data_IF_100729141849
#
_entry.id   IF_100729141849
#
_cell.length_a   1.000
_cell.length_b   1.000
_cell.length_c   1.000
_cell.angle_alpha   90.00
_cell.angle_beta   90.00
_cell.angle_gamma   90.00
#
_symmetry.space_group_name_H-M   'P 1'
#
loop_
_entity.id
_entity.type
_entity.pdbx_description
1 polymer ?
#
# COMPACT_ATOMS: atom_id res chain seq x y z
N UNK A 1 -50.02 -5.90 -21.83
CA UNK A 1 -49.39 -6.91 -22.18
C UNK A 1 -48.54 -7.31 -22.29
N UNK A 2 -48.25 -8.25 -21.79
CA UNK A 2 -46.92 -8.98 -21.98
C UNK A 2 -46.53 -10.01 -23.11
N UNK A 3 -45.59 -9.53 -23.55
CA UNK A 3 -45.35 -10.56 -24.51
C UNK A 3 -43.53 -11.28 -24.22
N UNK A 4 -43.77 -13.03 -23.92
CA UNK A 4 -42.59 -13.73 -23.56
C UNK A 4 -41.77 -13.64 -24.82
N UNK A 5 -40.52 -14.02 -24.70
CA UNK A 5 -39.56 -14.58 -25.39
C UNK A 5 -38.74 -15.33 -24.48
N UNK A 6 -39.52 -16.53 -24.82
CA UNK A 6 -38.86 -18.03 -24.51
C UNK A 6 -37.50 -18.37 -25.36
N UNK A 7 -36.34 -18.62 -24.85
CA UNK A 7 -35.76 -19.61 -24.43
C UNK A 7 -34.73 -20.31 -24.83
N UNK A 8 -33.66 -20.50 -24.10
CA UNK A 8 -32.35 -21.05 -24.46
C UNK A 8 -31.22 -21.87 -23.05
N UNK A 9 -31.65 -23.39 -23.82
CA UNK A 9 -31.20 -24.26 -23.02
C UNK A 9 -29.88 -24.43 -22.41
N UNK A 10 -30.15 -25.09 -20.87
CA UNK A 10 -28.59 -25.33 -20.49
C UNK A 10 -27.95 -26.38 -20.76
N UNK A 11 -26.73 -26.53 -20.98
CA UNK A 11 -25.64 -27.83 -21.49
C UNK A 11 -25.31 -28.21 -20.43
N UNK A 12 -25.29 -29.30 -19.61
CA UNK A 12 -24.74 -29.84 -18.89
C UNK A 12 -23.40 -30.31 -19.79
N UNK A 13 -22.31 -30.05 -19.11
CA UNK A 13 -20.85 -30.93 -19.53
C UNK A 13 -20.69 -31.41 -18.20
N UNK A 14 -20.55 -32.63 -17.99
CA UNK A 14 -20.43 -34.20 -17.38
C UNK A 14 -19.58 -35.06 -18.16
N UNK A 15 -18.19 -35.09 -18.01
CA UNK A 15 -17.22 -36.37 -18.65
C UNK A 15 -15.95 -35.32 -19.54
N UNK A 16 -14.81 -35.45 -18.91
CA UNK A 16 -14.05 -35.92 -19.54
C UNK A 16 -13.09 -36.33 -18.61
N UNK A 17 -12.53 -38.04 -18.62
CA UNK A 17 -12.09 -38.95 -17.97
C UNK A 17 -10.57 -38.73 -18.50
N UNK A 18 -9.83 -38.08 -17.63
CA UNK A 18 -8.17 -37.83 -17.99
C UNK A 18 -7.83 -38.91 -17.24
N UNK A 19 -6.85 -39.73 -17.62
CA UNK A 19 -6.08 -40.68 -16.66
C UNK A 19 -4.99 -40.38 -15.52
N UNK A 20 -4.87 -40.74 -14.52
CA UNK A 20 -3.99 -40.30 -13.38
C UNK A 20 -2.97 -41.92 -13.56
N UNK A 21 -1.99 -40.76 -13.82
CA UNK A 21 -0.66 -42.09 -13.64
C UNK A 21 -0.05 -42.32 -12.48
N UNK A 22 0.33 -43.78 -11.53
CA UNK A 22 0.40 -43.78 -11.35
C UNK A 22 2.00 -43.55 -11.13
N UNK A 23 2.09 -42.90 -9.35
CA UNK A 23 3.33 -42.90 -9.04
C UNK A 23 3.47 -43.86 -7.62
N UNK A 24 3.62 -44.98 -7.35
CA UNK A 24 4.28 -45.66 -6.31
C UNK A 24 5.79 -45.34 -5.48
N UNK A 25 5.50 -45.00 -4.36
CA UNK A 25 6.35 -46.10 -3.67
C UNK A 25 6.08 -45.68 -2.02
N UNK A 26 5.72 -47.08 -1.57
CA UNK A 26 5.73 -47.46 -0.01
C UNK A 26 6.85 -47.13 0.68
N UNK A 27 7.57 -47.25 1.37
CA UNK A 27 8.25 -47.15 2.62
C UNK A 27 7.05 -47.49 3.74
N UNK A 28 7.44 -48.74 4.26
CA UNK A 28 6.84 -49.88 5.36
C UNK A 28 6.72 -48.91 6.54
N UNK A 29 5.62 -48.35 7.51
CA UNK A 29 5.20 -48.40 8.81
C UNK A 29 4.26 -49.79 9.25
N UNK A 30 5.50 -50.11 10.26
CA UNK A 30 4.92 -51.66 10.92
C UNK A 30 4.03 -51.18 11.92
N UNK A 31 2.92 -51.40 12.56
CA UNK A 31 2.02 -51.13 13.65
C UNK A 31 1.86 -52.71 14.19
N UNK A 32 1.99 -52.66 15.53
CA UNK A 32 1.89 -53.23 16.14
C UNK A 32 0.10 -53.93 16.84
N UNK A 33 -0.28 -54.53 17.29
CA UNK A 33 -1.50 -55.53 17.06
C UNK A 33 -2.40 -54.36 17.77
N UNK A 34 -2.68 -53.71 18.49
CA UNK A 34 -3.05 -52.39 19.60
C UNK A 34 -3.08 -50.78 19.49
N UNK A 35 -2.65 -50.94 17.86
CA UNK A 35 -3.10 -49.02 17.73
C UNK A 35 -2.53 -48.09 18.66
N UNK A 36 -1.76 -48.18 19.30
CA UNK A 36 -1.34 -46.68 19.84
C UNK A 36 0.30 -46.11 19.13
N UNK A 37 0.75 -44.71 19.64
CA UNK A 37 1.95 -44.59 18.83
C UNK A 37 2.94 -44.31 19.96
N UNK A 38 4.22 -44.92 19.58
CA UNK A 38 5.29 -44.32 20.67
C UNK A 38 6.33 -44.05 20.50
N UNK A 39 6.71 -42.53 21.11
CA UNK A 39 7.98 -41.79 21.30
C UNK A 39 9.42 -42.49 21.02
N UNK A 40 9.91 -42.54 20.87
CA UNK A 40 11.10 -42.92 21.34
C UNK A 40 12.31 -42.15 21.83
N UNK A 41 12.35 -42.42 23.37
CA UNK A 41 13.33 -42.10 24.28
C UNK A 41 14.78 -42.17 24.19
N UNK A 42 15.46 -41.65 23.77
CA UNK A 42 17.22 -42.04 23.69
C UNK A 42 17.60 -41.94 25.44
N UNK A 43 18.24 -43.28 25.41
CA UNK A 43 19.01 -43.46 27.14
C UNK A 43 20.06 -42.78 26.80
N UNK A 44 20.48 -42.66 28.19
CA UNK A 44 22.09 -41.72 28.18
C UNK A 44 22.25 -42.78 29.40
N UNK A 45 24.05 -43.83 28.77
CA UNK A 45 24.45 -44.38 29.71
C UNK A 45 26.26 -44.10 29.32
N UNK A 46 26.86 -44.31 30.34
CA UNK A 46 28.50 -43.93 30.90
C UNK A 46 28.56 -45.38 30.81
N UNK A 47 30.12 -45.46 30.25
CA UNK A 47 31.10 -46.45 30.72
C UNK A 47 32.19 -46.20 29.82
N UNK A 48 33.34 -46.59 30.23
CA UNK A 48 34.60 -46.42 31.04
C UNK A 48 35.61 -47.12 30.98
N UNK A 49 36.87 -46.39 30.73
CA UNK A 49 38.56 -46.71 30.86
C UNK A 49 39.21 -46.08 30.72
N UNK A 50 40.58 -45.56 31.46
CA UNK A 50 41.56 -44.71 31.33
C UNK A 50 42.76 -44.52 30.36
N UNK A 51 43.39 -43.59 30.60
CA UNK A 51 44.92 -43.32 29.85
C UNK A 51 45.68 -42.52 30.47
N UNK A 52 47.03 -42.42 30.36
CA UNK A 52 47.75 -42.23 31.44
C UNK A 52 48.85 -40.80 31.71
N UNK A 53 49.19 -40.61 32.99
CA UNK A 53 50.05 -39.23 32.79
C UNK A 53 51.14 -38.94 32.33
N UNK A 54 51.08 -37.66 31.59
CA UNK A 54 52.51 -37.55 31.23
C UNK A 54 53.05 -35.93 31.98
N UNK A 55 54.52 -36.44 31.79
CA UNK A 55 55.08 -35.07 33.06
C UNK A 55 55.45 -33.87 32.17
N UNK A 56 55.21 -32.72 32.78
CA UNK A 56 55.64 -31.33 32.47
C UNK A 56 57.08 -31.60 31.41
N UNK A 57 56.77 -29.92 30.37
CA UNK A 57 57.87 -29.42 30.16
C UNK A 57 57.28 -28.47 29.81
N UNK A 58 58.06 -26.99 30.42
CA UNK A 58 58.50 -25.59 30.09
C UNK A 58 57.79 -25.25 28.36
N UNK A 59 56.92 -24.44 28.15
CA UNK A 59 56.72 -23.40 26.89
C UNK A 59 56.57 -22.11 27.62
N UNK A 60 57.42 -21.12 27.31
CA UNK A 60 57.33 -19.67 27.80
C UNK A 60 56.19 -18.81 27.60
N UNK A 61 55.82 -18.08 28.35
CA UNK A 61 54.95 -16.76 28.48
C UNK A 61 55.35 -15.97 27.33
N UNK A 62 54.81 -15.54 26.45
CA UNK A 62 54.64 -14.76 25.72
C UNK A 62 53.37 -13.91 25.32
N UNK A 63 53.25 -12.70 25.75
CA UNK A 63 52.23 -11.88 26.35
C UNK A 63 51.15 -11.33 25.13
N UNK A 64 50.33 -10.82 25.52
CA UNK A 64 49.05 -10.90 24.91
C UNK A 64 49.20 -9.99 23.42
N UNK A 65 49.10 -11.16 22.34
CA UNK A 65 48.58 -10.93 20.74
C UNK A 65 47.68 -9.52 20.19
N UNK A 66 47.60 -8.99 21.40
CA UNK A 66 46.48 -7.44 21.09
C UNK A 66 47.44 -6.68 19.87
N UNK A 67 47.88 -6.60 19.32
CA UNK A 67 48.71 -5.73 18.44
C UNK A 67 49.39 -5.80 17.40
N UNK A 68 49.38 -7.36 17.13
CA UNK A 68 49.82 -7.60 15.49
C UNK A 68 49.48 -8.78 14.57
N UNK A 69 47.83 -8.38 13.96
CA UNK A 69 46.88 -8.94 13.11
C UNK A 69 46.65 -7.92 12.78
N UNK A 70 46.46 -7.05 11.45
CA UNK A 70 46.02 -5.68 11.24
C UNK A 70 44.92 -6.19 10.08
N UNK A 71 43.71 -5.78 10.46
CA UNK A 71 42.87 -4.62 9.48
C UNK A 71 42.11 -5.72 8.73
N UNK A 72 41.41 -6.97 9.15
CA UNK A 72 40.34 -7.55 8.39
C UNK A 72 39.30 -8.09 9.57
N UNK A 73 38.21 -6.91 9.64
CA UNK A 73 36.98 -6.92 10.85
C UNK A 73 36.14 -8.71 10.46
N UNK A 74 36.93 -9.72 11.09
CA UNK A 74 36.09 -10.77 11.36
C UNK A 74 34.40 -10.62 11.72
N UNK A 75 33.80 -10.69 10.51
CA UNK A 75 32.46 -10.81 11.03
C UNK A 75 31.72 -10.41 12.54
N UNK A 76 31.76 -8.75 11.91
CA UNK A 76 30.49 -8.46 12.81
C UNK A 76 28.86 -8.94 12.27
N UNK A 77 28.41 -10.09 13.07
CA UNK A 77 27.20 -10.58 12.79
C UNK A 77 26.42 -9.64 12.89
N UNK A 78 25.99 -8.49 11.90
CA UNK A 78 24.88 -7.62 11.92
C UNK A 78 23.77 -8.40 11.87
N UNK A 79 22.59 -8.39 12.62
CA UNK A 79 21.73 -8.65 12.69
C UNK A 79 20.51 -8.56 11.56
N UNK A 80 20.08 -9.32 10.60
CA UNK A 80 19.79 -9.14 9.32
C UNK A 80 18.44 -8.60 9.31
N UNK A 81 18.34 -7.51 10.28
CA UNK A 81 17.20 -6.95 10.73
C UNK A 81 17.63 -5.34 10.37
N UNK A 82 18.43 -4.63 11.03
CA UNK A 82 18.77 -3.38 11.10
C UNK A 82 19.29 -2.86 10.09
N UNK A 83 19.11 -3.15 8.90
CA UNK A 83 19.90 -1.90 7.55
C UNK A 83 19.54 -3.39 6.57
N UNK A 84 18.36 -3.42 6.30
CA UNK A 84 17.86 -3.66 4.86
C UNK A 84 17.85 -2.16 3.98
N UNK A 85 18.41 -2.30 3.19
CA UNK A 85 18.10 -1.18 1.96
C UNK A 85 16.66 -0.83 1.71
N UNK A 86 16.15 0.36 2.13
CA UNK A 86 14.91 0.91 2.14
C UNK A 86 15.40 1.76 0.63
N UNK A 87 15.50 0.91 -0.07
CA UNK A 87 15.21 1.33 -1.47
C UNK A 87 14.24 1.13 -2.31
N UNK A 88 13.51 2.22 -2.68
CA UNK A 88 12.35 2.29 -3.35
C UNK A 88 12.49 1.04 -4.43
N UNK A 89 11.06 0.56 -4.72
CA UNK A 89 11.18 -0.30 -5.48
C UNK A 89 11.22 0.20 -6.57
N UNK A 90 11.54 -0.62 -7.86
CA UNK A 90 11.61 0.04 -9.37
C UNK A 90 10.40 -0.60 -10.31
N UNK A 91 9.40 -0.13 -10.45
CA UNK A 91 8.24 -0.66 -10.69
C UNK A 91 8.38 -0.54 -12.53
N UNK A 92 8.28 -1.83 -13.22
CA UNK A 92 8.66 -2.02 -14.72
C UNK A 92 7.67 -2.35 -14.67
N UNK A 93 6.26 -1.11 -15.08
CA UNK A 93 4.93 -1.23 -15.61
C UNK A 93 4.90 -1.00 -17.22
N UNK A 94 5.66 -0.93 -17.27
CA UNK A 94 6.10 -0.88 -19.03
C UNK A 94 6.00 -2.51 -19.63
N UNK A 95 6.74 -3.35 -18.96
CA UNK A 95 6.31 -4.73 -19.43
C UNK A 95 4.61 -5.04 -19.14
N UNK A 96 3.99 -4.50 -18.69
CA UNK A 96 2.49 -4.85 -18.66
C UNK A 96 2.10 -4.37 -19.51
N UNK A 97 2.02 -2.98 -20.37
CA UNK A 97 1.44 -2.73 -21.27
C UNK A 97 1.20 -3.87 -22.14
N UNK A 98 2.42 -4.35 -22.26
CA UNK A 98 3.02 -5.17 -23.61
C UNK A 98 2.42 -6.23 -23.32
N UNK A 99 2.05 -6.96 -22.45
CA UNK A 99 1.41 -8.43 -21.84
C UNK A 99 -0.27 -7.90 -21.79
N UNK A 100 -0.59 -6.55 -21.60
CA UNK A 100 -2.17 -6.34 -21.30
C UNK A 100 -3.50 -6.92 -22.04
N UNK A 101 -4.52 -7.20 -21.20
CA UNK A 101 -5.44 -7.38 -22.67
C UNK A 101 -5.48 -6.30 -23.92
N UNK A 102 -5.94 -6.59 -24.90
CA UNK A 102 -6.18 -5.71 -25.73
C UNK A 102 -7.28 -4.42 -25.44
N UNK A 103 -8.19 -4.43 -24.83
CA UNK A 103 -8.89 -3.83 -24.49
C UNK A 103 -8.19 -2.45 -23.79
N UNK A 104 -7.09 -2.82 -23.05
CA UNK A 104 -7.06 -2.03 -21.82
C UNK A 104 -5.28 -1.59 -22.96
N UNK A 105 -4.70 -1.87 -23.56
CA UNK A 105 -3.55 -1.74 -24.42
C UNK A 105 -4.14 -0.59 -25.11
N UNK A 106 -5.42 -0.85 -25.77
CA UNK A 106 -5.59 0.25 -26.49
C UNK A 106 -6.12 1.68 -26.02
N UNK A 107 -7.22 1.76 -24.51
CA UNK A 107 -7.21 2.74 -23.64
C UNK A 107 -5.48 3.50 -23.64
N UNK A 108 -4.64 2.53 -23.26
CA UNK A 108 -3.37 3.19 -23.17
C UNK A 108 -2.91 3.87 -24.11
N UNK A 109 -3.01 3.36 -25.13
CA UNK A 109 -2.99 4.41 -26.72
C UNK A 109 -3.53 5.23 -26.71
N UNK A 110 -4.75 5.50 -26.23
CA UNK A 110 -5.60 6.42 -26.60
C UNK A 110 -5.56 7.61 -25.64
N UNK A 111 -5.00 7.42 -24.59
CA UNK A 111 -4.38 8.55 -23.34
C UNK A 111 -3.08 8.85 -23.73
N UNK A 112 -2.24 7.94 -24.20
CA UNK A 112 -0.73 8.27 -24.59
C UNK A 112 -1.03 9.48 -25.79
N UNK A 113 -2.28 9.15 -26.84
CA UNK A 113 -2.11 9.98 -28.01
C UNK A 113 -2.73 11.18 -27.56
N UNK A 114 -3.77 11.29 -26.50
CA UNK A 114 -4.26 12.21 -25.96
C UNK A 114 -3.46 13.62 -25.66
N UNK A 115 -1.86 13.44 -24.59
CA UNK A 115 -1.49 14.62 -24.26
C UNK A 115 -0.12 14.23 -24.29
N UNK A 116 0.89 14.44 -25.18
CA UNK A 116 2.23 14.72 -24.98
C UNK A 116 2.83 15.94 -24.49
N UNK A 117 2.15 17.01 -24.19
CA UNK A 117 2.57 17.78 -23.71
C UNK A 117 2.11 17.83 -22.20
N UNK A 118 2.54 18.72 -21.41
CA UNK A 118 2.81 18.88 -19.74
C UNK A 118 2.86 20.27 -19.43
N UNK A 119 2.22 20.34 -18.39
CA UNK A 119 1.97 21.89 -18.01
C UNK A 119 3.58 21.75 -17.17
N UNK A 120 4.09 23.37 -17.11
CA UNK A 120 5.32 23.15 -16.57
C UNK A 120 5.68 23.08 -15.13
N UNK A 121 4.05 23.82 -14.67
CA UNK A 121 3.95 23.49 -12.83
C UNK A 121 4.16 22.22 -12.86
N UNK A 122 3.67 21.10 -13.22
CA UNK A 122 3.10 19.83 -13.28
C UNK A 122 4.54 19.22 -13.35
N UNK A 123 5.34 19.35 -14.72
CA UNK A 123 6.40 18.82 -14.85
C UNK A 123 7.65 19.35 -13.57
N UNK A 124 7.48 20.52 -12.87
CA UNK A 124 8.98 21.07 -11.68
C UNK A 124 8.12 20.05 -10.74
N UNK A 125 6.73 19.88 -10.19
CA UNK A 125 6.59 18.95 -9.14
C UNK A 125 6.51 17.64 -9.03
N UNK A 126 6.55 17.12 -10.59
CA UNK A 126 7.15 15.58 -11.00
C UNK A 126 8.58 15.51 -10.72
N UNK A 127 9.08 16.26 -10.60
CA UNK A 127 10.41 16.85 -10.58
C UNK A 127 11.37 16.49 -8.90
N UNK A 128 10.28 16.87 -8.08
CA UNK A 128 10.46 16.84 -6.30
C UNK A 128 10.43 18.24 -5.98
N UNK A 129 11.00 19.21 -6.55
CA UNK A 129 11.07 20.31 -6.26
C UNK A 129 10.14 21.16 -5.34
N UNK A 130 9.10 21.31 -5.54
CA UNK A 130 8.13 21.91 -4.71
C UNK A 130 6.46 21.66 -4.88
N UNK A 131 5.78 21.95 -4.35
CA UNK A 131 4.11 21.48 -4.94
C UNK A 131 4.21 22.52 -6.43
N UNK A 132 2.52 21.95 -6.52
CA UNK A 132 2.72 22.61 -7.91
C UNK A 132 1.94 24.45 -7.58
N UNK A 133 1.70 24.60 -6.71
CA UNK A 133 1.14 25.73 -6.12
C UNK A 133 2.47 26.90 -5.92
N UNK A 134 3.36 26.39 -5.31
CA UNK A 134 4.93 27.07 -5.26
C UNK A 134 5.76 26.27 -6.66
N UNK A 135 5.50 25.65 -7.69
CA UNK A 135 6.47 25.20 -8.72
C UNK A 135 5.65 27.13 -9.79
N UNK A 136 4.08 27.19 -9.55
CA UNK A 136 3.78 28.81 -10.45
C UNK A 136 4.44 29.93 -9.62
N UNK A 137 4.95 29.55 -8.17
CA UNK A 137 5.74 31.64 -8.05
C UNK A 137 7.05 30.80 -8.24
N UNK A 138 7.71 30.03 -8.47
CA UNK A 138 9.07 30.15 -9.00
C UNK A 138 9.49 30.63 -10.72
N UNK A 139 7.76 29.96 -10.93
CA UNK A 139 7.70 30.41 -12.81
C UNK A 139 7.38 31.66 -12.84
N UNK A 140 6.44 32.02 -12.28
CA UNK A 140 6.49 34.05 -12.13
C UNK A 140 7.45 34.63 -11.71
N UNK A 141 8.61 34.24 -10.54
CA UNK A 141 9.36 35.04 -10.00
C UNK A 141 11.24 34.83 -11.73
N UNK A 142 10.62 33.86 -12.15
CA UNK A 142 11.28 33.80 -13.27
C UNK A 142 13.13 32.96 -13.09
N UNK A 143 12.44 31.80 -12.15
CA UNK A 143 13.68 31.22 -11.90
C UNK A 143 13.83 29.70 -12.50
N UNK A 144 13.16 29.81 -13.64
CA UNK A 144 12.60 28.73 -14.55
C UNK A 144 13.00 28.63 -15.99
N UNK A 145 14.37 27.77 -16.65
CA UNK A 145 14.02 27.92 -17.71
C UNK A 145 13.87 27.26 -18.69
N UNK A 146 13.11 26.86 -19.59
CA UNK A 146 13.28 25.82 -20.74
C UNK A 146 13.73 25.96 -22.02
N UNK A 147 14.89 24.98 -22.42
CA UNK A 147 15.64 25.48 -23.58
C UNK A 147 16.93 26.61 -23.46
N UNK A 148 16.75 26.70 -22.24
CA UNK A 148 17.82 28.29 -22.02
C UNK A 148 16.91 29.50 -21.98
N UNK A 149 15.44 29.48 -22.17
CA UNK A 149 14.95 30.64 -22.32
C UNK A 149 14.06 30.77 -20.97
N UNK A 150 14.09 31.95 -20.35
CA UNK A 150 13.06 32.27 -19.17
C UNK A 150 12.01 32.07 -19.26
N UNK A 151 11.05 31.53 -18.38
CA UNK A 151 9.30 31.15 -18.70
C UNK A 151 8.98 32.29 -17.79
N UNK A 152 8.03 32.62 -17.21
CA UNK A 152 7.07 33.47 -16.74
C UNK A 152 5.70 33.56 -16.83
N UNK A 153 5.56 32.94 -18.13
CA UNK A 153 4.10 32.11 -18.56
C UNK A 153 3.67 31.19 -17.74
N UNK A 154 2.54 31.97 -16.79
CA UNK A 154 1.63 30.96 -16.23
C UNK A 154 0.60 29.82 -17.18
N UNK A 155 0.83 28.80 -17.59
CA UNK A 155 0.25 27.48 -17.84
C UNK A 155 0.97 27.52 -19.25
N UNK A 156 2.09 27.72 -19.17
CA UNK A 156 3.12 27.15 -20.46
C UNK A 156 3.59 25.54 -20.57
N UNK A 157 3.08 24.95 -21.53
CA UNK A 157 3.60 23.75 -21.71
C UNK A 157 4.47 23.05 -22.35
N UNK A 158 5.43 22.15 -22.07
CA UNK A 158 6.54 21.26 -21.99
C UNK A 158 6.40 20.51 -22.94
N UNK A 159 7.30 19.89 -24.01
CA UNK A 159 6.94 18.58 -24.46
C UNK A 159 8.56 17.71 -23.85
N UNK A 160 8.22 16.31 -23.86
CA UNK A 160 8.87 15.33 -23.32
C UNK A 160 10.65 15.76 -23.94
N UNK A 161 10.49 15.92 -24.56
CA UNK A 161 11.99 16.57 -25.61
C UNK A 161 12.51 17.57 -24.57
N UNK A 162 11.89 18.82 -24.06
CA UNK A 162 12.30 20.02 -23.58
C UNK A 162 13.16 20.07 -22.43
N UNK A 163 14.19 20.61 -22.49
CA UNK A 163 15.25 21.07 -21.00
C UNK A 163 14.44 21.74 -19.85
N UNK A 164 14.06 21.56 -19.28
CA UNK A 164 13.75 22.38 -17.87
C UNK A 164 14.75 22.39 -17.25
N UNK A 165 15.14 23.44 -16.84
CA UNK A 165 16.06 23.66 -15.26
C UNK A 165 15.48 24.87 -14.49
N UNK A 166 16.19 24.48 -13.08
CA UNK A 166 16.26 25.69 -12.15
C UNK A 166 17.35 25.62 -11.58
N UNK A 167 17.61 27.12 -11.77
CA UNK A 167 19.24 27.62 -11.93
C UNK A 167 20.16 26.92 -12.71
N UNK A 168 21.20 26.72 -12.14
CA UNK A 168 22.09 25.66 -12.94
C UNK A 168 21.73 23.80 -12.88
N UNK A 169 20.58 23.96 -12.98
CA UNK A 169 20.28 22.30 -12.17
C UNK A 169 19.27 21.86 -13.48
N UNK A 170 19.00 20.78 -14.27
CA UNK A 170 18.89 20.08 -15.43
C UNK A 170 17.45 19.35 -14.37
N UNK A 171 16.36 19.66 -14.44
CA UNK A 171 15.03 19.00 -13.94
C UNK A 171 14.76 17.87 -14.51
N UNK A 172 15.03 16.50 -13.76
CA UNK A 172 14.29 15.09 -14.35
C UNK A 172 13.09 14.71 -13.54
N UNK A 173 12.37 13.74 -13.79
CA UNK A 173 11.30 13.08 -13.58
C UNK A 173 11.49 12.40 -12.56
N UNK A 174 11.47 12.37 -10.73
CA UNK A 174 11.76 11.27 -9.74
C UNK A 174 11.18 9.58 -10.04
N UNK A 175 11.79 9.07 -9.53
CA UNK A 175 11.06 7.63 -9.48
C UNK A 175 9.56 7.63 -9.36
N UNK A 176 9.05 6.97 -9.32
CA UNK A 176 7.75 7.06 -8.73
C UNK A 176 7.81 6.15 -7.47
N UNK A 177 7.03 6.51 -6.57
CA UNK A 177 6.67 5.77 -5.07
C UNK A 177 5.28 5.80 -4.71
N UNK A 178 5.23 4.15 -4.66
CA UNK A 178 3.42 4.10 -3.71
C UNK A 178 3.89 3.08 -2.57
N UNK A 179 3.31 4.34 -1.24
CA UNK A 179 3.45 3.96 -0.32
C UNK A 179 2.26 3.75 0.43
N UNK A 180 2.00 2.21 1.31
CA UNK A 180 0.79 2.06 1.82
C UNK A 180 0.85 2.47 3.29
N UNK A 181 0.40 3.13 4.19
CA UNK A 181 0.45 3.49 5.45
C UNK A 181 -0.77 2.63 5.89
N UNK A 182 -0.56 2.38 7.27
CA UNK A 182 -1.85 2.25 8.18
C UNK A 182 -1.58 2.95 9.60
N UNK A 183 -1.93 4.27 9.12
CA UNK A 183 -2.20 5.23 9.53
C UNK A 183 -2.56 5.53 11.54
N UNK A 184 -1.69 5.79 12.03
CA UNK A 184 -2.55 5.46 13.59
C UNK A 184 -3.31 7.04 13.99
N UNK A 185 -4.17 7.17 14.87
CA UNK A 185 -4.88 8.11 15.90
C UNK A 185 -3.70 9.14 15.78
N UNK A 186 -4.47 10.53 16.02
CA UNK A 186 -3.81 11.87 16.49
C UNK A 186 -2.84 12.46 15.28
N UNK A 187 -2.62 11.84 14.45
CA UNK A 187 -2.01 11.87 13.21
C UNK A 187 -2.55 12.66 12.11
N UNK A 188 -2.35 14.08 11.78
CA UNK A 188 -2.98 14.88 10.56
C UNK A 188 -2.55 14.59 9.48
N UNK A 189 -3.94 14.58 8.46
CA UNK A 189 -2.68 14.04 6.91
C UNK A 189 -2.71 15.52 5.76
N UNK A 190 -1.45 15.85 6.01
CA UNK A 190 -0.91 17.26 5.27
C UNK A 190 0.17 16.56 5.48
N UNK A 191 0.82 17.43 4.53
CA UNK A 191 2.40 17.58 4.11
C UNK A 191 3.17 18.86 4.65
N UNK A 192 2.41 19.98 5.24
CA UNK A 192 3.05 20.70 5.94
C UNK A 192 1.74 21.43 7.09
N UNK A 193 1.95 21.53 8.27
CA UNK A 193 1.16 22.36 9.33
C UNK A 193 2.13 23.52 10.21
N UNK A 194 0.78 24.10 9.29
CA UNK A 194 1.38 25.92 10.80
C UNK A 194 1.42 26.17 12.41
N UNK A 195 0.69 24.62 13.03
CA UNK A 195 0.98 24.54 13.77
C UNK A 195 1.62 23.26 14.74
N UNK A 196 2.56 22.81 13.98
CA UNK A 196 3.38 22.08 14.70
C UNK A 196 2.47 20.26 15.20
N UNK A 197 1.55 20.05 14.52
CA UNK A 197 0.93 19.02 14.84
C UNK A 197 1.49 17.76 14.25
N UNK A 198 1.32 16.50 15.16
CA UNK A 198 1.78 15.36 14.23
C UNK A 198 1.72 15.00 12.60
N UNK A 199 2.26 14.90 11.69
CA UNK A 199 1.64 14.97 10.66
C UNK A 199 1.80 13.16 10.05
N UNK A 200 1.44 12.82 9.02
CA UNK A 200 1.57 11.47 8.35
C UNK A 200 2.70 11.66 7.89
N UNK A 201 3.19 12.49 7.32
CA UNK A 201 5.25 12.65 6.56
C UNK A 201 6.04 12.41 7.59
N UNK A 202 5.44 12.75 9.04
CA UNK A 202 6.93 12.22 10.40
C UNK A 202 6.62 10.67 10.09
N UNK A 203 5.82 9.80 10.31
CA UNK A 203 5.62 8.40 9.81
C UNK A 203 6.20 8.04 8.85
N UNK A 204 6.54 8.29 7.87
CA UNK A 204 7.12 7.99 6.41
C UNK A 204 8.14 8.83 6.29
N UNK A 205 9.01 9.31 7.10
CA UNK A 205 10.01 10.59 6.84
C UNK A 205 11.31 9.85 6.30
N UNK A 206 11.47 8.56 6.59
CA UNK A 206 12.66 7.65 6.39
C UNK A 206 12.25 6.54 5.18
N UNK A 207 11.23 6.84 4.65
CA UNK A 207 10.55 5.51 3.74
C UNK A 207 11.58 5.48 2.13
N UNK A 208 11.51 7.04 1.77
CA UNK A 208 12.39 7.39 0.50
C UNK A 208 12.76 9.01 0.25
N UNK A 209 13.32 9.11 -0.98
CA UNK A 209 14.34 10.31 -1.05
C UNK A 209 13.23 11.06 -1.58
N UNK A 210 12.45 10.58 -2.07
CA UNK A 210 11.01 11.25 -3.69
C UNK A 210 10.31 11.86 -2.68
N UNK A 211 9.83 12.76 -3.08
CA UNK A 211 8.93 13.96 -2.80
C UNK A 211 7.18 13.08 -2.77
N UNK A 212 6.78 12.32 -1.62
CA UNK A 212 5.36 11.84 -1.87
C UNK A 212 4.55 12.52 -1.41
N UNK A 213 3.23 12.49 -1.16
CA UNK A 213 1.87 13.17 -0.74
C UNK A 213 1.01 11.96 -0.60
N UNK A 214 -0.34 12.45 0.47
CA UNK A 214 -0.91 11.53 0.89
C UNK A 214 -2.04 11.67 -0.44
N UNK A 215 -2.70 9.97 -0.89
CA UNK A 215 -4.19 10.31 -1.50
C UNK A 215 -5.30 10.46 -0.84
N UNK A 216 -5.54 11.63 -1.19
CA UNK A 216 -6.94 11.62 -0.51
C UNK A 216 -6.27 11.83 1.16
N UNK A 217 -7.58 12.23 2.24
CA UNK A 217 -7.40 12.61 3.59
C UNK A 217 -8.10 11.63 4.38
N UNK A 218 -7.59 11.05 5.56
CA UNK A 218 -8.58 10.23 7.01
C UNK A 218 -8.55 11.67 7.93
N UNK A 219 -9.35 11.73 8.73
CA UNK A 219 -9.33 12.64 9.66
C UNK A 219 -8.56 12.48 10.88
N UNK A 220 -8.08 13.40 11.53
CA UNK A 220 -7.07 13.44 12.92
C UNK A 220 -7.26 11.71 13.61
N UNK A 221 -8.62 11.29 13.79
CA UNK A 221 -8.77 10.94 14.74
C UNK A 221 -9.26 9.48 14.37
N UNK A 222 -9.45 9.54 12.40
CA UNK A 222 -9.85 8.37 11.83
C UNK A 222 -8.14 7.48 11.37
N UNK A 223 -8.40 6.33 11.99
CA UNK A 223 -7.52 5.69 11.86
C UNK A 223 -7.71 4.61 10.17
N UNK A 224 -6.75 3.79 10.06
CA UNK A 224 -6.24 3.27 8.48
C UNK A 224 -5.99 3.29 7.57
N UNK A 225 -6.00 2.33 6.23
CA UNK A 225 -5.14 2.74 4.92
C UNK A 225 -5.08 3.51 4.29
N UNK A 226 -3.52 4.73 4.23
CA UNK A 226 -3.65 5.86 3.48
C UNK A 226 -2.54 5.68 2.62
N UNK A 227 -2.96 6.27 1.64
CA UNK A 227 -2.09 5.59 -0.07
C UNK A 227 -1.07 6.76 -0.23
N UNK A 228 -0.12 7.37 -0.10
CA UNK A 228 1.23 8.14 -0.40
C UNK A 228 2.12 7.75 -1.54
N UNK A 229 1.88 8.92 -2.67
CA UNK A 229 2.89 8.56 -3.92
C UNK A 229 3.22 10.17 -4.23
N UNK A 230 4.20 10.25 -5.42
CA UNK A 230 4.44 11.08 -6.10
C UNK A 230 3.69 11.17 -7.62
N UNK A 231 3.08 9.81 -8.09
CA UNK A 231 2.27 9.75 -9.20
C UNK A 231 1.09 10.53 -9.33
N UNK A 232 0.81 11.68 -9.40
CA UNK A 232 -0.12 12.32 -9.29
C UNK A 232 -1.38 12.54 -10.09
N UNK A 233 -1.35 11.42 -11.44
CA UNK A 233 -2.08 11.03 -12.58
C UNK A 233 -3.31 10.21 -11.34
N UNK A 234 -2.60 8.98 -11.11
CA UNK A 234 -2.74 7.77 -10.10
C UNK A 234 -3.59 8.38 -9.18
N UNK A 235 -2.99 9.71 -8.33
CA UNK A 235 -3.35 10.23 -6.73
C UNK A 235 -5.09 11.20 -7.88
N UNK A 236 -4.80 11.81 -8.66
CA UNK A 236 -6.43 12.05 -8.78
C UNK A 236 -7.08 11.29 -9.69
N UNK A 237 -6.81 10.26 -10.20
CA UNK A 237 -7.99 9.09 -10.32
C UNK A 237 -8.45 8.69 -9.11
N UNK A 238 -7.50 8.34 -7.88
CA UNK A 238 -7.84 7.83 -6.79
C UNK A 238 -8.70 8.48 -5.61
N UNK A 239 -8.99 10.12 -6.56
CA UNK A 239 -9.45 10.79 -5.52
C UNK A 239 -10.54 11.05 -6.03
N UNK A 240 -10.56 11.70 -7.33
CA UNK A 240 -11.64 12.22 -8.34
C UNK A 240 -13.35 11.39 -8.19
N UNK A 241 -14.40 12.10 -7.71
CA UNK A 241 -15.28 11.72 -7.58
C UNK A 241 -15.85 10.79 -8.27
N UNK A 242 -16.03 11.07 -9.95
CA UNK A 242 -16.18 10.55 -10.77
C UNK A 242 -15.94 8.89 -11.02
N UNK A 243 -15.03 8.65 -10.83
CA UNK A 243 -14.16 6.85 -10.12
C UNK A 243 -14.88 6.53 -9.39
N UNK A 244 -15.62 6.92 -8.68
CA UNK A 244 -16.18 5.99 -7.21
C UNK A 244 -15.25 4.66 -6.88
N UNK A 245 -14.17 5.52 -6.46
CA UNK A 245 -13.12 4.95 -6.49
C UNK A 245 -13.90 3.88 -4.39
N UNK A 246 -14.00 2.36 -4.37
CA UNK A 246 -14.74 1.83 -3.05
C UNK A 246 -13.45 2.30 -2.06
N UNK A 247 -14.39 2.30 -0.80
CA UNK A 247 -13.19 2.57 0.66
C UNK A 247 -14.24 1.58 1.78
N UNK A 248 -13.52 0.86 2.33
CA UNK A 248 -14.43 0.16 3.14
C UNK A 248 -13.78 0.46 4.69
N UNK A 249 -15.08 0.96 5.57
CA UNK A 249 -14.49 1.46 6.98
C UNK A 249 -15.40 0.41 7.89
N UNK A 250 -14.62 -0.20 9.12
CA UNK A 250 -15.09 -0.42 10.35
C UNK A 250 -15.22 0.55 11.42
N UNK A 251 -16.75 0.52 11.39
CA UNK A 251 -17.24 1.66 12.41
C UNK A 251 -17.23 1.26 13.72
N UNK A 252 -16.91 1.41 14.84
CA UNK A 252 -17.86 1.57 16.32
C UNK A 252 -18.59 2.60 16.89
N UNK A 253 -19.91 2.46 17.21
CA UNK A 253 -20.93 3.07 17.25
C UNK A 253 -20.94 3.37 18.97
N UNK A 254 -21.56 4.41 19.46
CA UNK A 254 -22.10 4.43 20.86
C UNK A 254 -22.68 3.33 21.54
N UNK A 255 -24.22 3.03 20.80
CA UNK A 255 -25.53 2.19 21.09
C UNK A 255 -25.55 0.93 19.82
N UNK A 256 -26.02 -0.08 20.12
CA UNK A 256 -26.64 -0.87 19.10
C UNK A 256 -27.55 -0.42 18.09
N UNK A 257 -27.24 -0.55 16.93
CA UNK A 257 -28.20 0.01 15.65
C UNK A 257 -28.89 -0.97 15.36
N UNK A 258 -30.42 -0.25 15.12
CA UNK A 258 -31.71 -0.39 14.44
C UNK A 258 -31.47 -0.87 13.31
N UNK A 259 -32.70 -1.78 12.82
CA UNK A 259 -32.79 -2.28 11.59
C UNK A 259 -32.89 -1.30 10.52
N UNK A 260 -33.98 -0.89 11.08
CA UNK A 260 -34.73 0.57 9.83
C UNK A 260 -33.09 1.27 9.47
N UNK A 261 -32.57 2.29 10.65
CA UNK A 261 -31.30 2.68 10.51
C UNK A 261 -30.41 2.29 9.80
N UNK A 262 -29.79 0.71 9.45
CA UNK A 262 -29.67 -0.01 8.43
C UNK A 262 -30.25 -0.31 7.14
N UNK A 263 -31.46 -0.02 6.87
CA UNK A 263 -32.28 -0.08 5.31
C UNK A 263 -31.93 1.68 5.15
N UNK A 264 -31.91 2.76 5.83
CA UNK A 264 -32.09 4.00 5.61
C UNK A 264 -31.00 4.32 5.55
N UNK A 265 -29.50 4.07 5.84
CA UNK A 265 -28.08 3.94 5.26
C UNK A 265 -27.92 3.27 3.81
N UNK A 266 -28.67 1.96 3.60
CA UNK A 266 -28.08 1.24 2.32
C UNK A 266 -29.31 1.72 1.07
N UNK A 267 -30.70 2.48 1.64
CA UNK A 267 -31.68 3.20 0.73
C UNK A 267 -31.30 4.52 0.19
N UNK A 268 -30.55 5.37 1.13
CA UNK A 268 -29.85 6.60 1.02
C UNK A 268 -30.58 7.12 2.14
N UNK A 269 -29.69 8.62 2.00
CA UNK A 269 -30.35 9.67 3.25
C UNK A 269 -29.70 10.53 2.97
N UNK A 270 -30.96 12.10 3.02
CA UNK A 270 -30.46 13.08 2.76
C UNK A 270 -29.84 14.39 3.74
N UNK A 271 -28.11 14.27 3.30
CA UNK A 271 -27.36 14.92 4.57
C UNK A 271 -28.08 16.46 3.73
N UNK A 272 -26.89 17.02 5.51
CA UNK A 272 -26.95 18.44 4.96
C UNK A 272 -26.35 19.34 2.85
N UNK A 273 -25.36 18.39 2.74
CA UNK A 273 -24.93 18.68 1.57
C UNK A 273 -25.02 17.49 0.58
N UNK A 274 -26.74 16.93 0.77
CA UNK A 274 -27.16 16.68 -0.23
C UNK A 274 -27.58 14.85 0.07
N UNK A 275 -28.08 13.87 -0.98
CA UNK A 275 -28.53 12.24 -0.98
C UNK A 275 -26.90 11.54 -0.96
N UNK A 276 -27.07 10.84 -0.04
CA UNK A 276 -25.68 9.64 0.62
C UNK A 276 -26.29 8.40 0.18
N UNK A 277 -25.42 7.30 -0.13
CA UNK A 277 -26.27 5.92 0.29
C UNK A 277 -24.65 4.83 0.23
N UNK A 278 -24.88 4.34 1.25
CA UNK A 278 -23.69 2.89 1.20
C UNK A 278 -23.99 1.95 0.38
N UNK A 279 -22.96 1.35 -0.39
CA UNK A 279 -22.84 0.54 -1.11
C UNK A 279 -23.17 -0.70 -0.66
N UNK A 280 -22.49 -0.50 0.35
CA UNK A 280 -23.02 -2.16 1.53
C UNK A 280 -23.01 -1.83 3.35
N UNK A 281 -23.51 -2.17 3.89
CA UNK A 281 -23.83 -2.52 5.50
C UNK A 281 -23.71 -3.37 5.29
N UNK A 282 -22.70 -4.05 7.02
CA UNK A 282 -22.57 -4.96 7.62
C UNK A 282 -22.63 -5.18 9.09
N UNK A 283 -23.13 -5.78 10.07
CA UNK A 283 -23.00 -6.18 11.05
C UNK A 283 -21.89 -7.13 11.64
N UNK A 284 -20.69 -6.41 12.22
CA UNK A 284 -19.53 -7.29 12.54
C UNK A 284 -19.84 -7.73 13.70
N UNK A 285 -20.44 -7.46 14.77
CA UNK A 285 -20.21 -7.87 16.28
C UNK A 285 -21.72 -8.57 16.48
N UNK A 286 -21.80 -9.08 17.21
CA UNK A 286 -23.87 -9.52 17.90
C UNK A 286 -24.45 -8.50 18.90
N UNK A 287 -23.63 -7.90 19.21
CA UNK A 287 -24.25 -6.55 20.06
C UNK A 287 -24.44 -5.52 18.95
N UNK A 288 -24.60 -5.42 17.76
CA UNK A 288 -24.89 -4.40 16.59
C UNK A 288 -24.06 -3.47 16.97
N UNK A 289 -22.70 -3.42 17.47
CA UNK A 289 -22.22 -1.97 17.84
C UNK A 289 -20.93 -1.44 16.67
N UNK A 290 -20.43 -2.64 16.11
CA UNK A 290 -19.07 -2.79 15.05
C UNK A 290 -19.79 -2.70 13.61
N UNK A 291 -20.19 -2.15 12.71
CA UNK A 291 -20.47 -2.33 11.49
C UNK A 291 -19.19 -1.91 10.54
N UNK A 292 -19.56 -2.91 9.53
CA UNK A 292 -18.81 -2.90 8.17
C UNK A 292 -19.28 -1.85 7.47
N UNK A 293 -18.95 -0.42 6.41
CA UNK A 293 -19.50 0.37 5.57
C UNK A 293 -18.58 0.35 4.32
N UNK A 294 -19.00 0.42 3.43
CA UNK A 294 -18.63 -0.30 2.08
C UNK A 294 -18.70 1.35 1.19
N UNK A 295 -18.03 2.53 1.12
CA UNK A 295 -18.69 3.62 0.36
C UNK A 295 -17.51 3.66 -1.04
N UNK A 296 -18.28 4.56 -1.95
CA UNK A 296 -17.28 5.33 -2.88
C UNK A 296 -17.20 7.09 -2.69
N UNK A 297 -17.97 7.52 -1.70
CA UNK A 297 -17.99 9.21 -1.34
C UNK A 297 -16.69 9.46 -1.01
N UNK A 298 -15.91 10.53 -1.24
CA UNK A 298 -14.96 10.96 -0.92
C UNK A 298 -15.74 12.30 0.20
N UNK A 299 -16.57 12.73 0.16
CA UNK A 299 -16.91 13.63 1.30
C UNK A 299 -16.74 14.15 2.79
N UNK A 300 -16.47 15.21 2.76
CA UNK A 300 -15.37 15.58 4.54
C UNK A 300 -16.71 14.48 5.40
N UNK A 301 -16.01 13.69 6.62
CA UNK A 301 -16.13 13.17 7.24
C UNK A 301 -17.71 11.99 7.11
N UNK A 302 -17.93 11.59 5.54
CA UNK A 302 -18.92 11.56 5.16
C UNK A 302 -19.74 10.23 6.33
N UNK A 303 -18.71 9.43 6.17
CA UNK A 303 -19.31 8.15 7.65
C UNK A 303 -19.78 8.48 8.70
N UNK A 304 -19.19 9.48 9.31
CA UNK A 304 -19.67 10.00 10.70
C UNK A 304 -20.73 10.98 10.70
N UNK A 305 -21.04 11.60 9.85
CA UNK A 305 -22.05 12.09 9.13
C UNK A 305 -23.48 11.71 9.28
N UNK A 306 -23.33 10.19 8.31
CA UNK A 306 -24.20 9.61 8.11
C UNK A 306 -24.88 8.81 9.32
N UNK A 307 -24.10 8.59 10.58
CA UNK A 307 -24.47 7.85 12.15
C UNK A 307 -24.95 9.14 12.90
N UNK A 308 -24.43 10.04 12.83
CA UNK A 308 -24.33 11.54 13.20
C UNK A 308 -26.00 11.54 13.24
N UNK A 309 -26.19 11.78 12.01
CA UNK A 309 -27.94 12.34 11.09
C UNK A 309 -28.76 11.41 12.25
N UNK A 310 -28.25 9.99 11.89
CA UNK A 310 -29.53 8.75 12.88
C UNK A 310 -29.10 8.79 14.47
N UNK A 311 -28.77 9.26 14.99
CA UNK A 311 -28.20 10.12 16.37
C UNK A 311 -27.59 8.78 17.24
N UNK A 312 -26.24 8.65 16.11
CA UNK A 312 -25.64 7.93 16.67
C UNK A 312 -24.45 8.54 16.87
N UNK A 313 -23.28 8.15 17.79
CA UNK A 313 -21.92 8.99 17.79
C UNK A 313 -20.68 7.45 17.52
N UNK A 314 -20.03 7.93 16.78
CA UNK A 314 -18.85 7.39 16.11
C UNK A 314 -17.42 7.35 16.26
N UNK A 315 -17.94 6.32 17.67
CA UNK A 315 -16.48 5.89 18.54
C UNK A 315 -14.96 5.64 17.61
N UNK A 316 -15.34 4.79 17.28
CA UNK A 316 -14.02 4.49 16.29
C UNK A 316 -14.12 4.64 14.88
N UNK A 317 -13.31 4.72 14.25
CA UNK A 317 -13.23 4.73 12.77
C UNK A 317 -12.24 4.45 12.21
N UNK A 318 -12.13 3.25 11.16
CA UNK A 318 -10.73 2.07 10.64
C UNK A 318 -10.96 1.99 9.25
N UNK A 319 -10.38 2.69 8.29
CA UNK A 319 -10.29 2.41 6.69
C UNK A 319 -9.62 1.35 6.28
N UNK A 320 -10.50 -0.03 6.83
CA UNK A 320 -10.28 -1.34 6.52
C UNK A 320 -9.79 -1.53 4.53
N UNK A 321 -10.27 -1.15 3.92
CA UNK A 321 -9.58 -0.78 2.59
C UNK A 321 -9.80 0.29 1.54
N UNK A 322 -9.15 0.06 0.69
CA UNK A 322 -9.28 1.56 -0.43
C UNK A 322 -8.28 1.30 -1.62
N UNK A 323 -9.57 0.98 -2.42
CA UNK A 323 -9.37 0.46 -4.44
C UNK A 323 -8.92 -0.80 -3.82
N UNK A 324 -9.19 -1.74 -3.24
CA UNK A 324 -9.01 -2.85 -3.40
C UNK A 324 -7.83 -3.13 -2.65
N UNK A 325 -6.64 -2.15 -1.69
CA UNK A 325 -5.70 -2.28 -0.88
C UNK A 325 -6.25 -2.74 0.38
N UNK A 326 -5.41 -3.49 1.08
CA UNK A 326 -5.93 -4.06 2.65
C UNK A 326 -4.86 -4.05 3.29
N UNK A 327 -5.22 -4.26 4.78
CA UNK A 327 -4.15 -4.46 5.69
C UNK A 327 -3.65 -5.44 6.12
N UNK A 328 -3.24 -6.33 5.20
CA UNK A 328 -2.74 -7.84 5.48
C UNK A 328 -1.10 -7.34 5.13
N UNK A 329 -0.75 -8.16 6.42
CA UNK A 329 0.86 -7.58 6.28
C UNK A 329 1.11 -6.37 7.19
N UNK A 330 0.34 -5.44 7.89
CA UNK A 330 0.73 -4.07 7.76
C UNK A 330 -0.41 -3.34 9.53
N UNK A 331 0.94 -3.61 10.32
CA UNK A 331 0.54 -3.07 11.27
C UNK A 331 0.00 -1.98 11.28
N UNK A 332 -0.04 -1.11 12.75
CA UNK A 332 -0.82 0.04 12.68
C UNK A 332 0.46 1.21 12.99
N UNK A 333 0.83 2.61 12.28
CA UNK A 333 1.93 3.17 12.62
C UNK A 333 2.73 2.55 10.89
N UNK A 334 2.73 1.52 11.30
CA UNK A 334 3.74 1.28 9.54
C UNK A 334 3.12 1.47 8.38
N UNK A 335 4.07 1.12 7.48
CA UNK A 335 3.63 1.38 6.29
C UNK A 335 4.68 0.57 5.61
N UNK A 336 4.79 -0.11 4.22
CA UNK A 336 4.93 -0.96 3.31
C UNK A 336 4.89 -0.03 1.74
N UNK A 337 5.98 -0.70 0.87
CA UNK A 337 5.60 -0.25 -0.63
C UNK A 337 4.75 -1.28 -1.22
N UNK A 338 3.68 -0.46 -1.85
CA UNK A 338 3.04 -1.17 -2.95
C UNK A 338 3.88 -2.61 -3.76
N UNK A 339 3.43 -3.33 -3.91
CA UNK A 339 3.45 -4.37 -5.12
C UNK A 339 3.26 -4.10 -6.26
N UNK A 340 4.01 -4.29 -7.21
CA UNK A 340 3.90 -4.18 -9.04
C UNK A 340 2.35 -4.05 -9.28
N UNK A 341 1.90 -5.72 -8.71
CA UNK A 341 0.75 -6.18 -9.28
C UNK A 341 -0.27 -5.12 -8.37
N UNK A 342 -0.26 -4.81 -7.47
CA UNK A 342 -0.92 -3.46 -7.10
C UNK A 342 -0.84 -2.23 -7.54
N UNK A 343 -0.17 -1.94 -7.73
CA UNK A 343 0.22 -0.74 -9.08
C UNK A 343 -0.78 -0.96 -9.95
N UNK A 344 -0.53 -1.74 -10.90
CA UNK A 344 -0.95 -2.41 -12.18
C UNK A 344 -2.56 -2.81 -11.56
N UNK A 345 -2.84 -3.04 -10.99
CA UNK A 345 -4.36 -3.56 -10.20
C UNK A 345 -5.18 -1.77 -10.27
N UNK A 346 -4.20 -1.07 -9.41
CA UNK A 346 -4.94 0.91 -9.37
C UNK A 346 -4.74 1.19 -10.93
N UNK A 347 -3.55 1.09 -11.45
CA UNK A 347 -3.77 2.26 -12.73
C UNK A 347 -4.78 1.86 -13.83
N UNK A 348 -4.87 0.33 -13.72
CA UNK A 348 -5.51 -0.13 -15.11
C UNK A 348 -6.94 -1.06 -14.89
N UNK A 349 -6.95 -1.64 -13.48
CA UNK A 349 -8.21 -2.43 -13.50
C UNK A 349 -9.46 -1.51 -12.25
N UNK A 350 -9.33 -0.44 -11.29
CA UNK A 350 -9.78 0.44 -10.88
C UNK A 350 -10.44 1.82 -11.36
#
# INVERSE_FOLDING_TARGET
GFEKREGFQKRDFSENRGERKDFGDKKPVRRDAEGTFVKKSFSKDKDSAPKPARKEREIKTIGTAKDNFGGRKLFKSHSRFEESDLRTPEYHIDSFKETAPRKIQKRIEEVEKKSTLVRLNRFIANAGICSRRDADKLIEAGEIKVNGKVITEMGYQVQPTDIVKYGSRKLNREKTVYLLLNKPKDFITTTEDPNDRKTVMELVKNACDSRIYPVGRLDRNTTGLLLLTNDGELAEKLTHPSNEITKVYQVEIDKPIEDDDIKAITEGLKLEDGEIKADELAVITPDKMVLGIKIHSGRNRIVRRIFEHLGYEVLKLDRTSFAGLTKKDLPRGNWRFLTEKEVVKLKYFV
#
